data_IF_242318493366
#
_entry.id   IF_242318493366
#
_cell.length_a   1.000
_cell.length_b   1.000
_cell.length_c   1.000
_cell.angle_alpha   90.00
_cell.angle_beta   90.00
_cell.angle_gamma   90.00
#
_symmetry.space_group_name_H-M   'P 1'
#
loop_
_entity.id
_entity.type
_entity.pdbx_description
1 polymer ?
#
# COMPACT_ATOMS: atom_id res chain seq x y z
N UNK A 1 -56.56 3.36 -53.44
CA UNK A 1 -56.47 3.45 -52.02
C UNK A 1 -55.64 2.15 -51.62
N UNK A 2 -54.41 1.79 -52.55
CA UNK A 2 -53.48 0.80 -52.22
C UNK A 2 -52.15 0.79 -52.08
N UNK A 3 -51.67 1.87 -51.85
CA UNK A 3 -50.54 2.67 -52.00
C UNK A 3 -50.39 2.96 -50.74
N UNK A 4 -51.30 3.43 -50.08
CA UNK A 4 -51.09 3.84 -48.64
C UNK A 4 -51.11 2.49 -47.69
N UNK A 5 -51.69 1.56 -47.45
CA UNK A 5 -50.89 -0.30 -47.00
C UNK A 5 -49.76 -0.38 -46.81
N UNK A 6 -49.35 -0.89 -48.55
CA UNK A 6 -47.85 -1.24 -48.45
C UNK A 6 -46.60 0.06 -47.88
N UNK A 7 -46.95 1.14 -47.60
CA UNK A 7 -46.24 1.66 -46.98
C UNK A 7 -46.20 1.53 -45.25
N UNK A 8 -47.38 1.53 -44.72
CA UNK A 8 -47.94 1.34 -43.77
C UNK A 8 -47.35 -0.22 -43.34
N UNK A 9 -47.41 -1.23 -43.61
CA UNK A 9 -47.24 -2.29 -43.27
C UNK A 9 -45.41 -2.88 -43.47
N UNK A 10 -44.86 -1.97 -44.59
CA UNK A 10 -43.34 -1.61 -44.25
C UNK A 10 -43.29 -0.92 -43.03
N UNK A 11 -43.64 -0.36 -42.74
CA UNK A 11 -42.93 0.89 -41.42
C UNK A 11 -42.97 0.04 -40.30
N UNK A 12 -44.60 -1.36 -40.51
CA UNK A 12 -44.67 -1.71 -39.09
C UNK A 12 -43.76 -3.07 -39.13
N UNK A 13 -43.15 -3.46 -40.04
CA UNK A 13 -42.56 -4.53 -40.36
C UNK A 13 -41.08 -3.93 -39.90
N UNK A 14 -40.66 -3.16 -40.02
CA UNK A 14 -39.06 -2.29 -39.98
C UNK A 14 -39.18 -1.85 -38.24
N UNK A 15 -40.33 -1.06 -37.87
CA UNK A 15 -40.53 -0.82 -36.27
C UNK A 15 -40.11 -2.23 -35.57
N UNK A 16 -41.30 -3.26 -36.12
CA UNK A 16 -40.92 -4.90 -35.07
C UNK A 16 -40.13 -5.16 -35.66
N UNK A 17 -38.49 -5.22 -36.65
CA UNK A 17 -37.81 -5.50 -36.40
C UNK A 17 -36.98 -4.72 -35.84
N UNK A 18 -36.82 -3.31 -35.46
CA UNK A 18 -36.22 -2.58 -34.94
C UNK A 18 -36.34 -2.86 -33.19
N UNK A 19 -37.43 -3.08 -32.97
CA UNK A 19 -37.93 -3.70 -31.55
C UNK A 19 -37.56 -4.89 -31.32
N UNK A 20 -37.26 -5.85 -32.13
CA UNK A 20 -37.04 -6.89 -32.13
C UNK A 20 -35.04 -7.04 -31.50
N UNK A 21 -34.48 -6.41 -32.49
CA UNK A 21 -32.99 -6.07 -32.70
C UNK A 21 -32.45 -5.25 -30.96
N UNK A 22 -33.46 -4.12 -30.92
CA UNK A 22 -33.35 -3.67 -29.27
C UNK A 22 -33.47 -4.81 -28.02
N UNK A 23 -34.40 -5.52 -28.27
CA UNK A 23 -34.48 -6.58 -27.22
C UNK A 23 -33.68 -7.41 -26.71
N UNK A 24 -32.96 -7.76 -28.30
CA UNK A 24 -31.90 -9.06 -28.48
C UNK A 24 -30.36 -8.02 -28.08
N UNK A 25 -30.40 -6.88 -28.18
CA UNK A 25 -29.08 -6.01 -27.35
C UNK A 25 -29.39 -6.09 -25.86
N UNK A 26 -30.75 -6.06 -25.35
CA UNK A 26 -31.01 -6.18 -23.76
C UNK A 26 -30.51 -7.30 -22.71
N UNK A 27 -30.89 -8.46 -23.55
CA UNK A 27 -30.36 -9.58 -22.79
C UNK A 27 -29.53 -10.30 -23.32
N UNK A 28 -28.47 -9.45 -23.35
CA UNK A 28 -26.65 -9.91 -22.87
C UNK A 28 -26.02 -9.47 -21.79
N UNK A 29 -26.69 -8.89 -20.82
CA UNK A 29 -26.33 -8.32 -19.52
C UNK A 29 -26.72 -9.10 -18.79
N UNK A 30 -27.44 -10.15 -18.81
CA UNK A 30 -27.44 -10.96 -18.06
C UNK A 30 -25.64 -11.76 -18.12
N UNK A 31 -25.11 -11.07 -18.11
CA UNK A 31 -23.55 -11.82 -17.46
C UNK A 31 -23.94 -12.46 -16.16
N UNK A 32 -23.04 -13.73 -16.03
CA UNK A 32 -23.26 -14.35 -14.95
C UNK A 32 -22.58 -13.24 -13.80
N UNK A 33 -23.50 -13.87 -12.25
CA UNK A 33 -22.69 -13.11 -11.16
C UNK A 33 -21.59 -13.77 -11.00
N UNK A 34 -20.32 -13.73 -11.73
CA UNK A 34 -18.66 -13.61 -11.31
C UNK A 34 -19.54 -13.87 -9.56
N UNK A 35 -19.18 -14.34 -8.68
CA UNK A 35 -18.35 -14.35 -7.75
C UNK A 35 -17.68 -13.43 -7.59
N UNK A 36 -17.01 -12.41 -7.51
CA UNK A 36 -15.64 -12.18 -7.84
C UNK A 36 -14.84 -12.04 -6.37
N UNK A 37 -14.20 -13.42 -6.44
CA UNK A 37 -13.63 -14.17 -5.81
C UNK A 37 -12.59 -12.89 -5.60
N UNK A 38 -12.94 -12.30 -4.34
CA UNK A 38 -11.62 -11.27 -3.70
C UNK A 38 -10.60 -12.13 -3.44
N UNK A 39 -9.38 -11.46 -4.64
CA UNK A 39 -8.43 -12.49 -4.46
C UNK A 39 -7.41 -11.90 -2.76
N UNK A 40 -6.40 -13.57 -2.70
CA UNK A 40 -6.14 -13.66 -1.12
C UNK A 40 -4.95 -12.46 -0.92
N UNK A 41 -4.93 -11.90 0.59
CA UNK A 41 -3.66 -11.28 0.15
C UNK A 41 -2.79 -12.18 1.02
N UNK A 42 -1.88 -13.14 0.11
CA UNK A 42 -1.00 -13.62 0.47
C UNK A 42 0.08 -13.18 0.54
N UNK A 43 1.55 -14.00 0.86
CA UNK A 43 2.59 -13.19 1.26
C UNK A 43 3.92 -12.62 -0.52
N UNK A 44 2.75 -13.16 -1.89
CA UNK A 44 3.30 -13.24 -3.15
C UNK A 44 2.47 -11.95 -3.53
N UNK A 45 1.33 -11.74 -3.26
CA UNK A 45 0.55 -11.05 -3.61
C UNK A 45 0.72 -9.12 -2.46
N UNK A 46 1.11 -9.33 -1.23
CA UNK A 46 1.75 -8.39 -0.63
C UNK A 46 3.08 -7.84 -0.99
N UNK A 47 4.02 -9.02 -1.29
CA UNK A 47 5.25 -8.44 -1.42
C UNK A 47 4.89 -8.04 -3.10
N UNK A 48 4.82 -8.44 -4.31
CA UNK A 48 3.79 -7.54 -5.31
C UNK A 48 3.67 -6.29 -5.19
N UNK A 49 2.39 -5.98 -4.44
CA UNK A 49 2.30 -4.47 -4.03
C UNK A 49 3.08 -3.86 -3.31
N UNK A 50 3.67 -4.05 -2.70
CA UNK A 50 4.65 -2.90 -2.17
C UNK A 50 6.00 -2.87 -2.89
N UNK A 51 6.28 -3.93 -4.26
CA UNK A 51 7.56 -3.38 -5.01
C UNK A 51 6.38 -2.28 -6.15
N UNK A 52 4.96 -2.37 -6.50
CA UNK A 52 4.74 -1.60 -7.09
C UNK A 52 4.94 -0.27 -6.72
N UNK A 53 4.51 -0.19 -5.20
CA UNK A 53 4.76 1.49 -4.43
C UNK A 53 6.13 1.68 -4.32
N UNK A 54 7.30 0.51 -4.17
CA UNK A 54 8.41 1.18 -4.40
C UNK A 54 8.54 1.91 -5.54
N UNK A 55 8.46 1.20 -6.62
CA UNK A 55 8.66 1.63 -8.29
C UNK A 55 8.08 3.19 -8.25
N UNK A 56 6.61 3.41 -7.57
CA UNK A 56 5.97 4.97 -7.37
C UNK A 56 6.77 5.87 -6.77
N UNK A 57 7.54 5.16 -5.34
CA UNK A 57 8.69 6.13 -4.72
C UNK A 57 10.03 6.92 -5.71
N UNK A 58 9.81 5.58 -6.35
CA UNK A 58 11.52 5.93 -7.72
C UNK A 58 10.72 6.81 -8.81
N UNK A 59 9.41 6.75 -9.32
CA UNK A 59 9.47 7.43 -10.45
C UNK A 59 9.32 9.11 -9.34
N UNK A 60 8.59 9.54 -7.97
CA UNK A 60 9.13 10.49 -7.65
C UNK A 60 9.85 11.18 -7.37
N UNK A 61 11.50 10.27 -6.70
CA UNK A 61 12.61 10.52 -6.96
C UNK A 61 13.24 11.05 -8.22
N UNK A 62 13.02 10.56 -9.15
CA UNK A 62 13.71 10.90 -10.50
C UNK A 62 12.51 11.77 -11.26
N UNK A 63 11.39 12.45 -10.89
CA UNK A 63 10.40 13.25 -10.84
C UNK A 63 11.15 14.81 -10.61
N UNK A 64 12.02 16.02 -11.21
CA UNK A 64 12.57 16.93 -11.12
C UNK A 64 11.07 17.48 -10.57
N UNK A 65 9.65 17.31 -11.55
CA UNK A 65 8.20 18.27 -11.11
C UNK A 65 7.97 17.82 -10.22
N UNK A 66 7.99 16.51 -10.03
CA UNK A 66 7.37 16.13 -8.20
C UNK A 66 8.29 16.53 -7.46
N UNK A 67 9.23 17.08 -7.75
CA UNK A 67 10.08 17.40 -6.80
C UNK A 67 9.87 19.07 -6.27
N UNK A 68 9.54 19.42 -7.44
CA UNK A 68 9.83 21.01 -7.41
C UNK A 68 8.33 21.65 -6.81
N UNK A 69 7.00 20.59 -7.03
CA UNK A 69 5.63 20.68 -6.46
C UNK A 69 6.03 20.46 -4.91
N UNK A 70 6.26 19.60 -4.75
CA UNK A 70 6.49 19.34 -3.32
C UNK A 70 7.19 19.98 -2.25
N UNK A 71 8.43 20.71 -2.67
CA UNK A 71 9.06 20.93 -1.53
C UNK A 71 10.29 22.54 -2.44
N UNK A 72 10.57 23.28 -1.99
CA UNK A 72 11.00 23.98 -2.41
C UNK A 72 12.66 24.62 -2.01
N UNK A 73 12.67 23.63 -0.34
CA UNK A 73 13.79 24.14 0.01
C UNK A 73 14.99 22.87 -0.40
N UNK A 74 15.97 23.70 -0.68
CA UNK A 74 17.60 23.01 -0.90
C UNK A 74 17.49 21.70 0.10
N UNK A 75 17.87 22.07 1.38
CA UNK A 75 18.30 21.20 2.71
C UNK A 75 17.29 19.76 2.38
N UNK A 76 15.99 20.04 1.76
CA UNK A 76 15.15 18.88 1.67
C UNK A 76 15.49 18.13 0.77
N UNK A 77 15.62 18.40 -0.46
CA UNK A 77 16.08 18.14 -1.65
C UNK A 77 17.16 17.16 -1.79
N UNK A 78 18.19 17.93 -1.06
CA UNK A 78 19.60 17.37 -0.68
C UNK A 78 19.66 16.21 -0.21
N UNK A 79 18.86 15.61 0.33
CA UNK A 79 18.68 14.46 1.44
C UNK A 79 17.97 13.37 0.32
N UNK A 80 17.09 13.83 -0.96
CA UNK A 80 16.62 12.73 -2.53
C UNK A 80 18.04 12.72 -2.83
N UNK A 81 18.36 13.58 -3.63
CA UNK A 81 19.73 13.14 -4.17
C UNK A 81 20.36 12.53 -4.11
N UNK A 82 20.88 11.18 -3.12
CA UNK A 82 21.72 9.99 -3.49
C UNK A 82 20.36 9.31 -4.11
N UNK A 83 19.34 9.37 -3.86
CA UNK A 83 18.00 8.11 -4.52
C UNK A 83 18.15 8.15 -6.03
N UNK A 84 18.64 9.37 -6.71
CA UNK A 84 17.95 9.37 -8.19
C UNK A 84 18.91 9.19 -8.96
N UNK A 85 18.14 8.00 -9.67
CA UNK A 85 18.79 7.06 -10.33
C UNK A 85 19.04 5.88 -10.18
N UNK A 86 18.49 5.51 -8.49
CA UNK A 86 18.86 4.25 -7.97
C UNK A 86 17.96 3.41 -8.60
N UNK A 87 18.03 1.88 -8.47
CA UNK A 87 16.91 0.68 -8.84
C UNK A 87 16.56 0.49 -7.33
N UNK A 88 14.64 0.30 -7.85
CA UNK A 88 13.83 -0.16 -6.58
C UNK A 88 13.01 -1.48 -6.97
N UNK A 89 13.63 -1.45 -7.99
CA UNK A 89 12.64 -3.12 -8.42
C UNK A 89 12.91 -4.10 -8.09
N UNK A 90 14.29 -4.23 -8.04
CA UNK A 90 14.47 -5.57 -7.57
C UNK A 90 15.28 -5.32 -6.10
N UNK A 91 15.02 -5.55 -4.86
CA UNK A 91 15.17 -5.94 -3.66
C UNK A 91 15.79 -7.04 -3.76
N UNK A 92 16.67 -7.24 -2.52
CA UNK A 92 17.81 -8.53 -2.65
C UNK A 92 17.34 -9.18 -1.69
N UNK A 93 16.97 -8.82 -0.73
CA UNK A 93 16.13 -9.12 0.59
C UNK A 93 15.00 -8.49 0.76
N UNK A 94 13.62 -9.18 1.16
CA UNK A 94 12.16 -8.56 2.09
C UNK A 94 12.11 -9.35 3.38
N UNK A 95 11.85 -8.60 4.54
CA UNK A 95 11.13 -8.98 5.85
C UNK A 95 10.26 -8.38 5.83
N UNK A 96 8.90 -9.37 6.41
CA UNK A 96 8.33 -9.19 7.10
C UNK A 96 8.25 -8.92 8.56
N UNK A 97 7.71 -7.95 9.29
CA UNK A 97 7.64 -7.61 10.94
C UNK A 97 6.44 -7.87 11.11
N UNK A 98 6.02 -8.07 11.85
CA UNK A 98 4.34 -8.17 12.72
C UNK A 98 4.76 -7.91 14.48
N UNK A 99 3.66 -7.19 14.75
CA UNK A 99 3.80 -7.14 16.13
C UNK A 99 2.22 -7.87 16.51
N UNK A 100 2.82 -8.25 17.53
CA UNK A 100 1.63 -8.91 18.66
C UNK A 100 0.40 -7.79 18.61
N UNK A 101 -0.58 -7.88 19.12
CA UNK A 101 -1.70 -7.05 19.58
C UNK A 101 -0.76 -6.50 21.13
N UNK A 102 -1.07 -7.71 21.94
CA UNK A 102 0.02 -7.47 23.09
C UNK A 102 0.66 -6.55 23.36
N UNK A 103 1.91 -6.73 22.50
CA UNK A 103 3.30 -5.51 22.66
C UNK A 103 2.42 -4.78 21.85
N UNK A 104 1.79 -4.10 21.22
CA UNK A 104 1.43 -3.14 20.99
C UNK A 104 0.65 -1.89 22.37
N UNK A 105 -0.61 -2.98 22.85
CA UNK A 105 -0.79 -2.59 24.19
C UNK A 105 -0.08 -2.75 25.11
N UNK A 106 1.35 -3.22 25.46
CA UNK A 106 2.19 -3.17 26.08
C UNK A 106 3.00 -1.66 26.04
N UNK A 107 3.74 -1.43 24.60
CA UNK A 107 4.40 -0.11 24.24
C UNK A 107 3.09 1.07 24.91
N UNK A 108 2.14 0.86 24.58
CA UNK A 108 1.21 2.40 25.07
C UNK A 108 0.96 2.25 26.68
N UNK A 109 0.98 0.81 27.20
CA UNK A 109 0.79 1.00 28.71
C UNK A 109 2.00 1.49 29.39
N UNK A 110 3.36 1.37 28.75
CA UNK A 110 4.44 1.98 29.34
C UNK A 110 4.72 3.59 29.22
N UNK A 111 3.74 4.15 28.20
CA UNK A 111 3.15 5.34 27.87
C UNK A 111 2.78 5.76 28.71
N UNK A 112 2.43 5.47 30.08
CA UNK A 112 1.31 5.69 30.70
C UNK A 112 -0.02 6.03 30.33
N UNK A 113 -1.20 5.18 28.79
CA UNK A 113 -1.90 5.13 28.57
C UNK A 113 -2.56 3.93 28.05
N UNK A 114 -3.67 3.44 29.32
CA UNK A 114 -4.43 2.65 29.05
C UNK A 114 -5.24 2.22 28.10
N UNK A 115 -5.07 1.65 26.92
CA UNK A 115 -5.52 1.14 25.77
C UNK A 115 -7.20 0.85 26.06
N UNK A 116 -7.45 0.15 27.17
CA UNK A 116 -8.69 -0.15 27.63
C UNK A 116 -9.82 0.90 27.85
N UNK A 117 -8.92 1.81 28.20
CA UNK A 117 -9.91 3.44 28.54
C UNK A 117 -10.77 3.70 27.18
N UNK A 118 -9.91 3.52 25.69
CA UNK A 118 -10.51 3.94 25.00
C UNK A 118 -11.49 3.21 24.28
N UNK A 119 -12.39 3.75 23.77
CA UNK A 119 -13.71 2.96 22.90
C UNK A 119 -12.86 2.07 21.72
N UNK A 120 -13.58 0.98 21.63
CA UNK A 120 -13.06 0.01 20.40
C UNK A 120 -12.75 0.40 18.99
N UNK A 121 -13.55 1.77 18.63
CA UNK A 121 -12.90 2.40 16.89
C UNK A 121 -11.87 3.02 17.62
N UNK A 122 -11.73 3.80 18.54
CA UNK A 122 -10.25 4.69 18.88
C UNK A 122 -9.49 3.74 19.18
N UNK A 123 -9.54 2.41 20.36
CA UNK A 123 -8.46 1.70 20.28
C UNK A 123 -7.79 1.14 19.36
N UNK A 124 -8.55 0.36 18.37
CA UNK A 124 -8.08 0.22 17.03
C UNK A 124 -7.68 1.24 16.10
N UNK A 125 -7.63 2.57 16.07
CA UNK A 125 -7.23 3.68 15.90
C UNK A 125 -6.46 4.05 16.08
N UNK A 126 -5.99 4.01 17.06
CA UNK A 126 -4.61 4.38 17.84
C UNK A 126 -3.54 3.22 17.42
N UNK A 127 -3.86 1.84 17.49
CA UNK A 127 -2.91 0.82 17.47
C UNK A 127 -2.59 1.07 16.03
N UNK A 128 -3.63 1.58 15.08
CA UNK A 128 -3.13 1.48 13.81
C UNK A 128 -2.05 2.57 13.20
N UNK A 129 -2.58 3.52 14.07
CA UNK A 129 -1.72 4.93 13.95
C UNK A 129 0.06 4.75 14.57
N UNK A 130 0.09 3.76 15.68
CA UNK A 130 1.56 3.14 16.35
C UNK A 130 2.13 2.61 15.27
N UNK A 131 1.93 1.76 14.53
CA UNK A 131 2.41 1.11 13.49
C UNK A 131 2.71 1.85 12.27
N UNK A 132 2.08 2.38 12.13
CA UNK A 132 1.88 3.76 10.69
C UNK A 132 3.19 4.57 11.05
N UNK A 133 2.91 4.95 12.50
CA UNK A 133 4.26 6.47 13.12
C UNK A 133 5.95 5.37 12.93
N UNK A 134 5.80 3.90 12.99
CA UNK A 134 7.45 3.87 12.96
C UNK A 134 8.10 4.36 12.12
N UNK A 135 7.74 4.42 10.51
CA UNK A 135 8.65 5.14 9.32
C UNK A 135 9.14 6.63 10.28
N UNK A 136 7.74 7.40 10.32
CA UNK A 136 8.52 8.92 10.93
C UNK A 136 8.99 8.97 11.90
N UNK A 137 8.74 7.78 12.90
CA UNK A 137 10.03 7.43 13.97
C UNK A 137 11.40 7.54 13.51
N UNK A 138 11.51 6.36 12.65
CA UNK A 138 12.53 6.19 12.55
C UNK A 138 13.43 7.24 11.67
N UNK A 139 12.72 7.97 10.75
CA UNK A 139 13.37 8.56 9.76
C UNK A 139 13.66 10.25 10.79
N UNK A 140 12.87 10.69 11.37
CA UNK A 140 13.34 11.68 12.74
C UNK A 140 14.34 11.32 13.40
N UNK A 141 14.76 10.28 13.76
CA UNK A 141 16.37 9.86 14.29
C UNK A 141 17.33 10.58 13.60
N UNK A 142 17.01 10.66 12.12
CA UNK A 142 18.39 11.74 11.25
C UNK A 142 17.84 13.18 10.99
N UNK A 143 17.01 13.58 11.87
CA UNK A 143 16.82 14.52 12.01
C UNK A 143 15.34 15.57 11.08
N UNK A 144 14.73 16.87 11.01
CA UNK A 144 13.76 17.29 10.50
C UNK A 144 13.61 17.44 8.89
N UNK A 145 15.01 17.39 8.44
CA UNK A 145 14.75 17.12 7.31
C UNK A 145 14.75 15.90 6.53
N UNK A 146 15.44 15.49 7.10
CA UNK A 146 15.24 13.58 6.77
C UNK A 146 13.74 13.64 6.94
N UNK A 147 12.93 13.64 7.84
CA UNK A 147 11.44 13.56 8.04
C UNK A 147 10.27 13.84 7.28
N UNK A 148 10.76 15.48 6.73
CA UNK A 148 10.32 16.16 5.94
C UNK A 148 10.73 15.31 4.21
N UNK A 149 12.30 14.89 4.00
CA UNK A 149 11.95 14.41 2.61
C UNK A 149 11.41 12.75 3.00
N UNK A 150 11.38 12.25 3.50
CA UNK A 150 10.29 11.29 3.65
C UNK A 150 8.72 11.09 3.20
N UNK A 151 8.43 12.28 3.91
CA UNK A 151 6.86 12.59 4.03
C UNK A 151 6.94 13.23 2.80
N UNK A 152 7.40 13.71 1.94
CA UNK A 152 7.09 14.66 0.78
C UNK A 152 7.48 13.62 -0.32
N UNK A 153 8.08 11.99 -0.10
CA UNK A 153 7.89 10.92 -0.90
C UNK A 153 7.37 9.92 0.10
N UNK A 154 5.83 10.14 0.47
CA UNK A 154 5.16 8.74 0.78
C UNK A 154 4.31 8.39 -0.16
N UNK A 155 3.85 7.02 -0.39
CA UNK A 155 2.65 6.60 -0.90
C UNK A 155 1.92 5.73 -0.30
N UNK A 156 0.24 6.52 -0.67
CA UNK A 156 -0.48 5.53 0.31
C UNK A 156 -1.90 4.91 -0.73
N UNK A 157 -1.68 3.46 -0.62
CA UNK A 157 -2.61 2.93 -1.46
C UNK A 157 -3.98 2.23 -0.24
N UNK A 158 -4.97 2.19 -1.18
CA UNK A 158 -5.86 1.06 -0.92
C UNK A 158 -6.30 -0.22 -1.95
N UNK A 159 -6.28 -1.48 -1.52
CA UNK A 159 -6.48 -2.77 -2.60
C UNK A 159 -7.40 -3.74 -2.12
N UNK A 160 -8.46 -3.84 -3.34
CA UNK A 160 -9.77 -5.02 -2.56
C UNK A 160 -9.24 -6.33 -2.72
N UNK A 161 -8.57 -6.04 -1.79
CA UNK A 161 -7.89 -7.97 -1.55
C UNK A 161 -8.57 -8.30 -0.12
N UNK A 162 -8.55 -9.81 0.02
CA UNK A 162 -8.93 -10.47 1.39
C UNK A 162 -8.09 -9.35 2.76
N UNK A 163 -9.04 -9.06 3.72
CA UNK A 163 -8.40 -8.91 4.64
C UNK A 163 -6.72 -10.30 5.38
N UNK A 164 -5.47 -9.10 5.61
CA UNK A 164 -4.78 -10.12 6.23
C UNK A 164 -4.75 -10.61 7.86
N UNK A 165 -4.39 -11.59 8.30
CA UNK A 165 -4.36 -11.72 9.74
C UNK A 165 -3.81 -11.32 10.50
N UNK A 166 -2.95 -10.24 10.39
CA UNK A 166 -2.17 -9.02 11.33
C UNK A 166 -1.54 -8.52 10.22
N UNK A 167 -1.92 -7.78 10.96
CA UNK A 167 -1.04 -6.47 10.18
C UNK A 167 0.39 -6.50 10.37
N UNK A 168 1.03 -5.45 8.87
CA UNK A 168 2.60 -5.83 8.84
C UNK A 168 3.25 -4.87 8.30
N UNK A 169 4.34 -4.29 8.55
CA UNK A 169 5.35 -4.00 8.00
C UNK A 169 6.68 -5.08 6.73
N UNK A 170 6.86 -4.48 5.60
CA UNK A 170 7.57 -5.29 4.78
C UNK A 170 8.41 -3.63 5.12
N UNK A 171 10.05 -4.78 5.42
CA UNK A 171 11.43 -4.20 4.66
C UNK A 171 11.22 -4.53 3.11
N UNK A 172 12.01 -4.09 1.91
CA UNK A 172 12.49 -3.96 0.79
C UNK A 172 14.25 -3.91 1.20
N UNK A 173 14.76 -4.48 1.15
CA UNK A 173 16.44 -4.02 1.25
C UNK A 173 17.21 -4.08 -0.38
N UNK A 174 17.98 -3.18 -0.55
CA UNK A 174 18.34 -3.30 -1.70
C UNK A 174 19.97 -3.17 -1.76
N UNK A 175 20.61 -3.37 -2.91
CA UNK A 175 22.15 -3.88 -2.43
C UNK A 175 23.32 -2.42 -2.41
N UNK A 176 22.36 -1.61 -2.94
CA UNK A 176 23.13 0.00 -3.41
C UNK A 176 22.16 1.38 -2.75
N UNK A 177 20.81 0.72 -2.27
CA UNK A 177 20.06 1.78 -2.39
C UNK A 177 19.11 1.70 -0.55
N UNK A 178 18.74 2.41 0.03
CA UNK A 178 17.79 3.10 1.08
C UNK A 178 16.98 1.96 1.41
N UNK A 179 16.99 1.39 2.47
CA UNK A 179 15.46 0.25 2.57
C UNK A 179 14.00 0.68 2.08
N UNK A 180 13.20 0.65 1.09
CA UNK A 180 11.60 1.11 1.49
C UNK A 180 10.94 0.28 2.48
N UNK A 181 9.96 1.00 3.21
CA UNK A 181 9.11 0.53 4.24
C UNK A 181 8.06 0.27 3.79
N UNK A 182 7.33 -0.56 3.80
CA UNK A 182 5.65 -1.10 3.35
C UNK A 182 4.94 -1.19 4.42
N UNK A 183 4.37 -0.60 5.50
CA UNK A 183 3.08 -0.69 6.18
C UNK A 183 1.72 -1.15 5.56
N UNK A 184 1.46 -2.54 5.88
CA UNK A 184 -0.17 -3.18 5.65
C UNK A 184 -0.91 -3.21 6.98
N UNK A 185 -2.18 -2.77 6.41
CA UNK A 185 -2.85 -2.49 7.44
C UNK A 185 -4.44 -2.71 7.48
N UNK A 186 -5.51 -3.70 7.81
CA UNK A 186 -7.04 -4.05 7.37
C UNK A 186 -7.75 -2.26 7.94
N UNK A 187 -8.01 -2.20 6.56
CA UNK A 187 -9.81 -1.39 6.60
C UNK A 187 -10.89 -2.21 7.24
N UNK A 188 -11.69 -1.37 6.65
CA UNK A 188 -13.33 -1.96 7.24
C UNK A 188 -13.40 -3.14 6.08
N UNK A 189 -12.90 -3.17 4.74
CA UNK A 189 -13.54 -3.93 3.46
C UNK A 189 -12.33 -3.92 2.63
N UNK A 190 -11.09 -3.28 2.80
CA UNK A 190 -10.14 -3.24 2.06
C UNK A 190 -8.82 -3.20 2.94
N UNK A 191 -7.71 -3.99 2.12
CA UNK A 191 -6.70 -3.58 2.47
C UNK A 191 -5.79 -2.33 2.56
N UNK A 192 -5.18 -1.54 2.77
CA UNK A 192 -4.61 -0.45 2.95
C UNK A 192 -2.58 -0.15 3.34
N UNK A 193 -2.17 0.42 2.25
CA UNK A 193 -0.95 0.36 2.67
C UNK A 193 -0.13 1.32 2.68
N UNK A 194 0.55 2.15 3.68
CA UNK A 194 1.70 3.19 3.14
C UNK A 194 3.22 2.63 2.69
N UNK A 195 3.61 3.45 2.25
CA UNK A 195 5.33 3.10 1.46
C UNK A 195 6.27 4.71 1.86
N UNK A 196 7.00 4.75 2.20
CA UNK A 196 8.18 5.57 1.83
C UNK A 196 9.97 4.86 2.23
N UNK A 197 9.99 5.74 2.04
CA UNK A 197 12.12 5.56 1.80
C UNK A 197 12.64 5.57 3.53
N UNK A 198 13.17 4.85 3.81
CA UNK A 198 13.91 4.39 5.30
C UNK A 198 15.26 5.78 4.86
N UNK A 199 15.42 6.57 4.83
CA UNK A 199 16.39 7.41 4.94
C UNK A 199 17.54 7.97 6.04
N UNK A 200 17.00 7.06 7.49
CA UNK A 200 17.78 7.62 8.33
C UNK A 200 19.28 6.99 8.08
N UNK A 201 19.89 5.96 7.62
CA UNK A 201 20.51 5.11 7.36
C UNK A 201 20.25 4.12 8.63
N UNK A 202 19.42 3.74 9.44
CA UNK A 202 19.36 3.06 10.85
C UNK A 202 19.21 1.44 10.50
N UNK A 203 19.28 1.22 8.85
CA UNK A 203 18.72 -0.20 8.59
C UNK A 203 19.63 0.04 6.89
N UNK A 204 21.19 0.42 7.18
CA UNK A 204 21.94 -0.01 6.22
C UNK A 204 22.30 -1.21 5.40
N UNK A 205 22.27 -1.93 6.06
CA UNK A 205 22.38 -3.67 5.53
C UNK A 205 21.34 -4.36 6.36
N UNK A 206 20.73 -4.71 5.32
CA UNK A 206 19.51 -6.04 5.27
C UNK A 206 19.91 -7.19 6.15
N UNK A 207 19.70 -7.44 7.21
CA UNK A 207 19.65 -8.83 7.87
C UNK A 207 18.35 -8.64 9.33
N UNK A 208 17.83 -9.67 9.25
CA UNK A 208 17.00 -9.82 10.40
C UNK A 208 17.64 -9.40 11.58
N UNK A 209 19.01 -9.52 12.03
CA UNK A 209 19.36 -9.56 13.19
C UNK A 209 19.06 -8.28 13.17
N UNK A 210 19.42 -7.21 12.73
CA UNK A 210 19.41 -5.88 12.89
C UNK A 210 17.77 -5.35 12.58
N UNK A 211 16.44 -5.78 12.25
CA UNK A 211 15.52 -5.76 12.62
C UNK A 211 15.10 -5.75 13.77
N UNK A 212 15.52 -7.23 13.85
CA UNK A 212 15.14 -7.54 15.59
C UNK A 212 15.86 -6.52 16.81
N UNK A 213 17.24 -6.13 15.99
CA UNK A 213 17.51 -5.23 17.50
C UNK A 213 16.80 -3.80 17.22
N UNK A 214 16.76 -3.38 15.68
CA UNK A 214 15.80 -2.11 15.67
C UNK A 214 14.41 -2.16 16.77
N UNK A 215 13.52 -3.70 16.63
CA UNK A 215 12.58 -3.86 17.32
C UNK A 215 12.54 -4.33 18.57
N UNK A 216 13.83 -4.40 19.02
CA UNK A 216 14.24 -4.92 20.48
C UNK A 216 13.29 -3.91 21.42
N UNK A 217 13.16 -3.04 21.30
CA UNK A 217 12.67 -1.93 22.21
C UNK A 217 11.14 -1.87 22.48
N UNK A 218 10.20 -3.07 21.38
CA UNK A 218 8.98 -3.47 21.55
C UNK A 218 8.88 -5.08 22.37
N UNK A 219 9.54 -5.35 23.31
CA UNK A 219 10.04 -6.29 23.70
C UNK A 219 9.58 -7.67 23.28
N UNK A 220 8.95 -8.99 24.02
CA UNK A 220 8.75 -10.20 23.06
C UNK A 220 7.35 -10.22 22.45
N UNK A 221 7.27 -10.56 21.19
CA UNK A 221 6.10 -10.71 20.27
C UNK A 221 6.47 -9.90 19.32
N UNK A 222 7.52 -9.02 18.62
CA UNK A 222 7.46 -9.01 17.49
C UNK A 222 8.22 -9.90 16.73
N UNK A 223 8.00 -10.35 15.63
CA UNK A 223 8.59 -11.65 14.69
C UNK A 223 8.74 -10.66 13.42
N UNK A 224 10.12 -11.23 13.43
CA UNK A 224 11.05 -10.71 11.83
C UNK A 224 11.06 -12.48 10.98
N UNK A 225 10.54 -11.73 9.85
CA UNK A 225 10.30 -13.26 9.23
C UNK A 225 11.16 -12.50 7.24
N UNK A 226 11.90 -13.20 6.94
CA UNK A 226 12.62 -13.12 5.74
C UNK A 226 11.44 -14.06 4.68
N UNK A 227 10.93 -13.11 3.61
CA UNK A 227 10.38 -13.25 2.65
C UNK A 227 11.24 -14.47 1.64
N UNK A 228 10.81 -15.20 1.29
CA UNK A 228 11.12 -16.14 -0.23
C UNK A 228 10.59 -15.53 -1.18
N UNK A 229 11.69 -14.53 -2.36
CA UNK A 229 11.34 -13.88 -3.00
C UNK A 229 10.65 -14.35 -4.14
N UNK A 230 9.72 -14.11 -4.65
CA UNK A 230 9.21 -15.23 -5.71
C UNK A 230 10.03 -15.20 -7.09
N UNK A 231 10.87 -16.41 -7.47
CA UNK A 231 11.14 -16.23 -9.08
C UNK A 231 10.71 -15.88 -9.87
N UNK A 232 11.38 -14.59 -10.80
CA UNK A 232 10.06 -13.59 -11.84
C UNK A 232 10.01 -14.27 -13.32
#
# INVERSE_FOLDING_TARGET
>A
MIWNEEIFMRQRIICSVLALCLCALLCSCVGQSAQTDVPLADDATLYSQGLEMAGLLEEMVNSEQYLDLMSTAESVRAVLEPLEGQDFSRPESVYRVTFSQEVLASLASEGAVDLEEFSRPLRKFVLHRMQNSVLSMLNSRAGAETLAAASICTVSQTYEVENIPENAIFFYFYPDACPVMVSFHNGTASLQANAAFLLSGALEEGSAGALEELFQEFGEGVTVEELEIPEG
#
